data_IF_678515419857
#
_entry.id   IF_678515419857
#
_cell.length_a   1.000
_cell.length_b   1.000
_cell.length_c   1.000
_cell.angle_alpha   90.00
_cell.angle_beta   90.00
_cell.angle_gamma   90.00
#
_symmetry.space_group_name_H-M   'P 1'
#
loop_
_entity.id
_entity.type
_entity.pdbx_description
1 polymer ?
#
# COMPACT_ATOMS: atom_id res chain seq x y z
N UNK A 1 23.24 -39.34 49.81
CA UNK A 1 22.43 -37.85 49.78
C UNK A 1 22.78 -37.64 47.73
N UNK A 2 22.47 -36.70 47.86
CA UNK A 2 22.40 -36.18 46.28
C UNK A 2 23.50 -35.14 46.39
N UNK A 3 24.26 -35.01 45.04
CA UNK A 3 24.06 -33.77 44.22
C UNK A 3 25.18 -34.17 42.49
N UNK A 4 24.08 -34.03 41.58
CA UNK A 4 24.09 -32.70 40.89
C UNK A 4 24.85 -32.69 40.33
N UNK A 5 24.10 -33.08 38.74
CA UNK A 5 24.83 -32.69 37.20
C UNK A 5 24.55 -31.13 37.02
N UNK A 6 25.71 -30.91 36.57
CA UNK A 6 25.80 -29.38 35.72
C UNK A 6 25.07 -29.52 34.26
N UNK A 7 24.07 -28.99 33.72
CA UNK A 7 23.89 -28.92 32.80
C UNK A 7 23.26 -27.32 32.53
N UNK A 8 24.05 -26.01 32.51
CA UNK A 8 23.44 -24.94 31.95
C UNK A 8 23.84 -24.10 30.77
N UNK A 9 23.52 -23.36 29.73
CA UNK A 9 24.02 -22.56 28.51
C UNK A 9 23.59 -23.67 27.58
N UNK A 10 22.72 -23.16 26.95
CA UNK A 10 22.28 -23.76 25.15
C UNK A 10 21.20 -22.75 24.39
N UNK A 11 20.31 -21.96 25.36
CA UNK A 11 19.14 -21.50 24.99
C UNK A 11 18.98 -20.28 24.95
N UNK A 12 19.82 -19.45 25.06
CA UNK A 12 19.57 -17.87 24.57
C UNK A 12 19.97 -17.63 23.22
N UNK A 13 21.01 -18.48 22.45
CA UNK A 13 21.55 -17.67 21.22
C UNK A 13 20.07 -17.74 19.77
N UNK A 14 19.68 -18.67 20.16
CA UNK A 14 18.71 -19.23 18.76
C UNK A 14 17.52 -18.10 19.16
N UNK A 15 16.97 -17.47 19.76
CA UNK A 15 15.59 -16.16 20.23
C UNK A 15 16.39 -15.08 19.74
N UNK A 16 17.87 -14.00 19.89
CA UNK A 16 18.30 -13.58 19.91
C UNK A 16 18.73 -13.46 17.61
N UNK A 17 18.96 -14.31 17.22
CA UNK A 17 18.54 -14.30 16.00
C UNK A 17 17.24 -14.49 15.08
N UNK A 18 16.55 -15.29 15.32
CA UNK A 18 15.30 -15.27 15.08
C UNK A 18 14.83 -13.91 15.36
N UNK A 19 14.59 -13.21 16.31
CA UNK A 19 14.36 -11.63 16.43
C UNK A 19 15.07 -10.68 15.37
N UNK A 20 16.16 -10.84 15.19
CA UNK A 20 16.81 -10.25 14.57
C UNK A 20 16.86 -10.20 12.78
N UNK A 21 16.09 -11.41 12.73
CA UNK A 21 15.88 -12.10 11.22
C UNK A 21 14.30 -11.44 11.34
N UNK A 22 13.49 -11.52 11.46
CA UNK A 22 12.13 -10.70 12.02
C UNK A 22 11.99 -9.74 11.64
N UNK A 23 12.65 -8.61 12.36
CA UNK A 23 12.98 -6.84 12.24
C UNK A 23 13.67 -6.57 10.83
N UNK A 24 14.42 -7.16 10.07
CA UNK A 24 14.79 -7.06 8.75
C UNK A 24 14.03 -7.30 7.75
N UNK A 25 13.01 -8.67 7.69
CA UNK A 25 11.78 -9.11 7.24
C UNK A 25 10.83 -8.17 7.33
N UNK A 26 10.78 -7.53 8.25
CA UNK A 26 9.22 -6.97 9.10
C UNK A 26 9.28 -5.43 7.83
N UNK A 27 8.03 -5.34 6.72
CA UNK A 27 7.93 -4.09 6.13
C UNK A 27 7.93 -3.03 7.14
N UNK A 28 8.46 -1.61 6.65
CA UNK A 28 8.87 -0.48 7.62
C UNK A 28 7.88 -0.17 8.41
N UNK A 29 7.88 0.39 9.10
CA UNK A 29 6.85 0.44 10.59
C UNK A 29 5.64 1.48 9.76
N UNK A 30 4.42 1.59 9.52
CA UNK A 30 3.39 2.24 8.75
C UNK A 30 3.46 1.61 7.11
N UNK A 31 4.27 0.37 6.92
CA UNK A 31 3.65 0.11 5.47
C UNK A 31 2.33 -0.22 5.77
N UNK A 32 1.46 -0.34 4.67
CA UNK A 32 0.27 -1.45 4.60
C UNK A 32 0.82 -2.83 3.93
N UNK A 33 0.45 -3.88 4.29
CA UNK A 33 0.04 -5.48 4.00
C UNK A 33 -1.31 -5.37 3.11
N UNK A 34 -0.94 -6.30 1.79
CA UNK A 34 -1.59 -6.49 0.55
C UNK A 34 -3.12 -6.77 0.94
N UNK A 35 -3.35 -7.64 1.88
CA UNK A 35 -4.27 -7.43 2.48
C UNK A 35 -5.53 -6.34 3.18
N UNK A 36 -4.51 -5.57 3.81
CA UNK A 36 -4.88 -4.23 4.11
C UNK A 36 -5.61 -3.20 2.66
N UNK A 37 -5.16 -3.30 2.05
CA UNK A 37 -5.34 -2.96 0.43
C UNK A 37 -6.35 -3.66 -0.30
N UNK A 38 -6.39 -4.76 0.08
CA UNK A 38 -8.02 -5.39 -1.17
C UNK A 38 -9.12 -4.76 -0.35
N UNK A 39 -9.92 -4.71 -1.27
CA UNK A 39 -10.89 -4.45 -0.89
C UNK A 39 -11.78 -3.08 -1.98
N UNK A 40 -12.81 -2.81 -1.57
CA UNK A 40 -13.61 -1.36 -2.59
C UNK A 40 -12.85 -0.19 -1.90
N UNK A 41 -13.10 0.64 -2.55
CA UNK A 41 -12.58 2.45 -2.24
C UNK A 41 -13.48 3.37 -3.07
N UNK A 42 -14.21 4.22 -2.34
CA UNK A 42 -14.73 4.82 -3.28
C UNK A 42 -14.23 6.75 -2.66
N UNK A 43 -14.17 7.87 -3.72
CA UNK A 43 -14.06 8.84 -3.27
C UNK A 43 -15.22 9.63 -3.24
N UNK A 44 -15.13 10.67 -2.49
CA UNK A 44 -16.29 11.72 -2.78
C UNK A 44 -16.48 11.92 -3.88
N UNK A 45 -15.43 12.00 -5.05
CA UNK A 45 -15.88 13.05 -6.20
C UNK A 45 -16.67 11.68 -7.53
N UNK A 46 -17.09 10.55 -6.64
CA UNK A 46 -17.84 9.52 -7.35
C UNK A 46 -16.37 8.82 -7.98
N UNK A 47 -15.32 8.73 -8.10
CA UNK A 47 -14.68 7.77 -8.47
C UNK A 47 -14.43 6.66 -7.58
N UNK A 48 -14.41 5.45 -8.03
CA UNK A 48 -14.11 4.12 -7.05
C UNK A 48 -12.82 3.32 -7.90
N UNK A 49 -12.75 2.15 -6.84
CA UNK A 49 -11.20 1.46 -7.41
C UNK A 49 -11.67 0.43 -6.44
N UNK A 50 -11.59 -1.27 -7.52
CA UNK A 50 -11.81 -2.35 -6.48
C UNK A 50 -10.51 -3.19 -6.75
N UNK A 51 -9.84 -3.42 -5.64
CA UNK A 51 -8.53 -4.13 -5.75
C UNK A 51 -8.73 -5.76 -5.13
N UNK A 52 -8.47 -6.60 -5.94
CA UNK A 52 -8.92 -8.38 -6.16
C UNK A 52 -7.47 -8.74 -5.17
N UNK A 53 -7.47 -9.55 -4.57
CA UNK A 53 -6.43 -10.49 -4.12
C UNK A 53 -5.44 -11.18 -5.03
N UNK A 54 -6.43 -11.56 -6.12
CA UNK A 54 -5.47 -12.10 -7.46
C UNK A 54 -4.89 -10.91 -7.91
N UNK A 55 -4.88 -10.12 -7.44
CA UNK A 55 -4.05 -8.96 -8.39
C UNK A 55 -5.04 -8.19 -9.42
N UNK A 56 -5.73 -8.55 -9.83
CA UNK A 56 -7.24 -7.40 -10.58
C UNK A 56 -7.15 -6.74 -9.82
N UNK A 57 -7.95 -5.58 -10.75
CA UNK A 57 -8.39 -4.60 -10.45
C UNK A 57 -9.68 -4.12 -11.60
N UNK A 58 -10.58 -3.52 -10.51
CA UNK A 58 -11.61 -2.46 -11.41
C UNK A 58 -11.97 -1.08 -11.31
N UNK A 59 -11.24 -0.54 -11.99
CA UNK A 59 -11.11 1.05 -11.97
C UNK A 59 -12.83 1.96 -12.47
N UNK A 60 -13.73 2.61 -11.94
CA UNK A 60 -14.34 3.84 -12.23
C UNK A 60 -14.10 5.15 -11.61
N UNK A 61 -13.83 6.12 -12.93
CA UNK A 61 -13.61 7.74 -13.27
C UNK A 61 -12.12 7.50 -11.98
N UNK A 62 -10.96 7.25 -12.00
CA UNK A 62 -10.18 7.22 -11.87
C UNK A 62 -9.13 8.48 -12.28
N UNK A 63 -9.00 9.59 -11.65
CA UNK A 63 -8.09 10.30 -12.27
C UNK A 63 -6.92 9.87 -12.59
N UNK A 64 -6.37 10.23 -14.26
CA UNK A 64 -4.77 9.91 -14.64
C UNK A 64 -4.19 10.77 -14.88
N UNK A 65 -4.92 12.26 -15.17
CA UNK A 65 -4.07 13.45 -15.18
C UNK A 65 -4.56 14.60 -14.64
N UNK A 66 -4.13 15.86 -14.56
CA UNK A 66 -4.86 17.01 -14.03
C UNK A 66 -4.29 18.05 -14.55
N UNK A 67 -5.07 18.91 -14.76
CA UNK A 67 -4.41 20.50 -14.98
C UNK A 67 -3.19 21.23 -14.26
N UNK A 68 -2.74 21.84 -15.31
CA UNK A 68 -1.50 22.69 -14.68
C UNK A 68 -1.37 23.26 -13.19
N UNK A 69 -3.31 23.49 -12.50
CA UNK A 69 -3.12 24.02 -11.50
C UNK A 69 -3.44 22.83 -10.28
N UNK A 70 -3.44 21.89 -10.84
CA UNK A 70 -2.72 20.65 -10.20
C UNK A 70 -4.43 20.18 -8.97
N UNK A 71 -5.92 21.08 -8.98
CA UNK A 71 -6.66 20.37 -9.01
C UNK A 71 -8.04 19.89 -9.30
N UNK A 72 -8.16 20.03 -10.50
CA UNK A 72 -8.82 19.26 -11.43
C UNK A 72 -8.35 18.22 -12.41
N UNK A 73 -8.82 17.56 -12.42
CA UNK A 73 -8.62 16.13 -13.14
C UNK A 73 -9.06 16.24 -15.00
N UNK A 74 -8.26 16.00 -15.59
CA UNK A 74 -8.36 16.21 -17.09
C UNK A 74 -8.37 15.20 -17.41
N UNK A 75 -7.78 13.85 -16.82
CA UNK A 75 -7.94 12.41 -17.89
C UNK A 75 -8.57 11.76 -16.91
N UNK A 76 -9.68 10.33 -17.15
CA UNK A 76 -9.76 9.71 -16.20
C UNK A 76 -9.80 8.33 -17.20
N UNK A 77 -9.84 7.20 -16.19
CA UNK A 77 -9.21 5.72 -16.24
C UNK A 77 -10.82 5.15 -15.43
N UNK A 78 -11.44 4.45 -16.50
CA UNK A 78 -12.51 3.50 -16.17
C UNK A 78 -12.44 2.32 -17.14
N UNK A 79 -12.16 1.08 -16.05
CA UNK A 79 -12.14 -0.04 -17.00
C UNK A 79 -11.24 -1.41 -16.18
N UNK A 80 -10.47 -2.16 -16.45
CA UNK A 80 -10.06 -3.43 -15.74
C UNK A 80 -8.27 -3.21 -15.73
N UNK A 81 -7.87 -4.10 -15.47
CA UNK A 81 -6.67 -4.00 -15.22
C UNK A 81 -5.77 -5.12 -14.20
N UNK A 82 -4.37 -4.75 -13.83
CA UNK A 82 -3.94 -5.37 -12.78
C UNK A 82 -2.83 -4.85 -11.79
N UNK A 83 -2.90 -4.83 -10.47
CA UNK A 83 -2.11 -4.11 -9.64
C UNK A 83 -1.25 -4.83 -8.92
N UNK A 84 -0.19 -3.75 -8.70
CA UNK A 84 0.50 -4.78 -7.86
C UNK A 84 1.03 -3.56 -6.12
N UNK A 85 1.40 -4.10 -5.25
CA UNK A 85 1.66 -3.29 -4.36
C UNK A 85 3.28 -3.17 -4.46
N UNK A 86 3.91 -1.68 -4.40
CA UNK A 86 5.54 -1.59 -3.90
C UNK A 86 5.76 -1.55 -2.82
N UNK A 87 6.83 -1.78 -2.65
CA UNK A 87 7.30 -1.79 -1.29
C UNK A 87 7.79 -0.50 -0.85
N UNK A 88 7.03 -0.37 0.76
CA UNK A 88 7.20 1.35 1.38
C UNK A 88 8.83 1.48 0.82
N UNK A 89 9.31 2.50 0.49
CA UNK A 89 10.88 3.43 0.29
C UNK A 89 10.83 4.06 2.22
N UNK A 90 12.29 3.82 2.15
CA UNK A 90 12.80 4.56 3.73
C UNK A 90 11.89 5.80 4.11
N UNK A 91 11.94 6.89 2.99
CA UNK A 91 11.35 7.79 3.07
C UNK A 91 9.74 8.24 1.93
N UNK A 92 8.98 8.52 2.30
CA UNK A 92 7.55 9.09 1.67
C UNK A 92 6.99 7.40 1.40
N UNK A 93 6.31 7.89 0.34
CA UNK A 93 5.05 7.24 0.84
C UNK A 93 4.82 5.86 -0.16
N UNK A 94 4.09 4.66 0.63
CA UNK A 94 4.17 3.76 -0.06
C UNK A 94 3.25 3.80 -1.37
N UNK A 95 3.14 3.31 -2.16
CA UNK A 95 2.30 2.88 -3.34
C UNK A 95 2.03 1.69 -3.93
N UNK A 96 0.81 1.94 -4.66
CA UNK A 96 0.33 0.70 -5.25
C UNK A 96 0.54 1.10 -7.21
N UNK A 97 0.77 0.19 -7.85
CA UNK A 97 0.89 0.39 -8.88
C UNK A 97 -0.50 -0.34 -10.10
N UNK A 98 -0.81 0.45 -11.05
CA UNK A 98 -2.13 0.01 -11.82
C UNK A 98 -1.60 -0.21 -13.28
N UNK A 99 -1.54 -1.38 -13.92
CA UNK A 99 -1.85 -1.54 -15.48
C UNK A 99 -3.20 -1.55 -16.08
N UNK A 100 -3.72 -1.09 -16.65
CA UNK A 100 -4.85 -1.27 -17.26
C UNK A 100 -4.12 -2.04 -18.72
N UNK A 101 -5.63 -2.50 -19.34
CA UNK A 101 -5.49 -3.45 -20.72
C UNK A 101 -4.64 -3.09 -21.51
N UNK A 102 -4.84 -2.09 -21.72
CA UNK A 102 -3.76 -0.95 -22.93
C UNK A 102 -2.20 -0.99 -22.36
N UNK A 103 -2.12 -1.66 -21.22
CA UNK A 103 -0.49 -1.60 -20.83
C UNK A 103 -0.12 -0.15 -20.39
N UNK A 104 -0.98 0.44 -19.99
CA UNK A 104 -0.84 2.37 -19.49
C UNK A 104 -1.08 2.08 -18.06
N UNK A 105 0.14 2.70 -17.70
CA UNK A 105 0.12 2.40 -15.75
C UNK A 105 0.51 3.70 -15.45
N UNK A 106 -0.44 3.77 -13.87
CA UNK A 106 -1.16 4.60 -13.14
C UNK A 106 -0.29 3.95 -11.32
N UNK A 107 -0.36 5.32 -10.77
CA UNK A 107 0.39 5.01 -9.38
C UNK A 107 -0.88 5.79 -8.65
N UNK A 108 -1.12 5.23 -7.28
CA UNK A 108 -2.00 5.40 -6.68
C UNK A 108 -0.92 5.05 -5.01
N UNK A 109 -1.26 6.00 -4.17
CA UNK A 109 -0.29 6.29 -2.79
C UNK A 109 -1.14 5.88 -1.82
N UNK A 110 -0.37 5.26 -0.55
CA UNK A 110 -1.11 5.01 0.52
C UNK A 110 -1.38 5.79 1.23
N UNK A 111 -2.32 6.54 1.81
CA UNK A 111 -2.13 7.18 3.24
C UNK A 111 -2.24 6.61 4.37
N UNK A 112 -1.53 6.95 5.62
CA UNK A 112 -1.45 6.72 6.77
C UNK A 112 -0.74 5.24 7.03
N UNK A 113 -0.87 4.64 8.00
CA UNK A 113 -0.50 3.85 8.56
C UNK A 113 -1.53 2.24 8.02
N UNK A 114 -0.93 1.24 7.40
CA UNK A 114 -1.80 0.13 7.11
C UNK A 114 -3.03 0.46 5.86
N UNK A 115 -2.70 1.87 5.28
CA UNK A 115 -3.71 2.50 4.42
C UNK A 115 -5.01 2.99 4.95
N UNK A 116 -5.12 2.78 6.49
CA UNK A 116 -6.16 3.23 7.52
C UNK A 116 -6.17 4.76 6.65
N UNK A 117 -5.88 5.89 6.17
CA UNK A 117 -6.38 6.49 5.95
C UNK A 117 -6.58 6.67 4.53
N UNK A 118 -6.58 5.93 3.72
CA UNK A 118 -6.90 5.33 2.66
C UNK A 118 -6.23 5.81 1.65
N UNK A 119 -6.65 5.51 0.15
CA UNK A 119 -6.04 6.06 -1.03
C UNK A 119 -5.73 7.10 -1.49
N UNK A 120 -4.97 7.88 -2.26
CA UNK A 120 -4.79 9.06 -2.74
C UNK A 120 -3.98 9.14 -4.00
N UNK A 121 -4.63 10.04 -5.16
CA UNK A 121 -3.63 10.47 -6.10
C UNK A 121 -3.17 11.81 -5.86
N UNK A 122 -1.96 12.17 -6.26
CA UNK A 122 -1.46 13.16 -5.68
C UNK A 122 -1.18 14.13 -7.06
N UNK A 123 -1.71 14.82 -7.44
CA UNK A 123 -1.58 15.72 -8.58
C UNK A 123 0.20 15.92 -9.06
N UNK A 124 0.12 16.21 -9.83
CA UNK A 124 1.67 16.75 -10.26
C UNK A 124 2.06 18.34 -9.86
N UNK A 125 2.63 18.48 -8.86
CA UNK A 125 3.25 20.04 -8.16
C UNK A 125 3.01 19.59 -7.22
N UNK A 126 3.06 20.87 -6.12
CA UNK A 126 3.40 20.87 -4.68
C UNK A 126 1.90 21.11 -3.47
N UNK A 127 0.89 20.88 -4.76
CA UNK A 127 -0.70 20.86 -4.22
C UNK A 127 -0.56 20.19 -3.03
N UNK A 128 -1.49 20.88 -1.88
CA UNK A 128 -1.63 20.40 -0.32
C UNK A 128 -3.10 19.49 -1.09
N UNK A 129 -4.08 19.39 -1.93
CA UNK A 129 -4.79 18.80 -2.62
C UNK A 129 -4.71 17.43 -2.92
N UNK A 130 -5.51 16.31 -2.70
CA UNK A 130 -5.25 14.75 -2.73
C UNK A 130 -6.44 14.52 -3.51
N UNK A 131 -6.09 13.92 -4.40
CA UNK A 131 -7.93 12.99 -4.79
C UNK A 131 -8.01 12.06 -3.85
N UNK A 132 -8.52 11.81 -2.96
CA UNK A 132 -8.65 10.28 -1.87
C UNK A 132 -9.78 9.40 -1.80
N UNK A 133 -9.86 8.05 -1.97
CA UNK A 133 -10.41 7.24 -1.61
C UNK A 133 -10.48 6.39 -0.55
N UNK A 134 -11.64 6.16 0.11
CA UNK A 134 -12.00 5.50 1.48
C UNK A 134 -12.39 4.08 0.60
N UNK A 135 -11.79 3.36 2.04
CA UNK A 135 -12.17 1.69 1.92
C UNK A 135 -14.27 1.95 1.99
N UNK A 136 -14.39 0.89 1.43
CA UNK A 136 -16.23 0.61 1.59
C UNK A 136 -16.21 -0.45 2.81
N UNK A 137 -16.91 -0.81 3.14
CA UNK A 137 -16.67 -1.78 3.91
C UNK A 137 -18.23 -3.36 3.50
#
# INVERSE_FOLDING_TARGET
MRSRTLAGLAAFGAVAVLTALVVLLSPPAGSAEREEVIGSWRSHQAGALTLRADGTVTAERVPTAFAADGERPTAWFSGRGTWSLKRKPKLGHQRIRIENEAGETYEVSIAGEGARDGLFIKPPGDTATRFRFKKTL
#
